data_IF_184199258245
#
_entry.id   IF_184199258245
#
_cell.length_a   1.000
_cell.length_b   1.000
_cell.length_c   1.000
_cell.angle_alpha   90.00
_cell.angle_beta   90.00
_cell.angle_gamma   90.00
#
_symmetry.space_group_name_H-M   'P 1'
#
loop_
_entity.id
_entity.type
_entity.pdbx_description
1 polymer ?
#
# COMPACT_ATOMS: atom_id res chain seq x y z
N UNK A 1 -17.20 -30.15 -34.63
CA UNK A 1 -16.17 -28.47 -34.62
C UNK A 1 -15.81 -28.81 -33.14
N UNK A 2 -14.69 -28.23 -33.32
CA UNK A 2 -13.89 -27.87 -32.00
C UNK A 2 -13.83 -27.09 -30.86
N UNK A 3 -14.76 -26.98 -30.11
CA UNK A 3 -14.71 -25.71 -29.22
C UNK A 3 -13.42 -25.28 -28.79
N UNK A 4 -12.93 -24.17 -29.61
CA UNK A 4 -11.83 -23.74 -29.06
C UNK A 4 -12.19 -23.28 -27.58
N UNK A 5 -11.10 -24.05 -26.53
CA UNK A 5 -11.36 -23.22 -25.56
C UNK A 5 -10.48 -22.01 -25.38
N UNK A 6 -10.92 -20.86 -25.60
CA UNK A 6 -10.66 -19.62 -25.14
C UNK A 6 -10.26 -19.47 -23.43
N UNK A 7 -8.73 -20.08 -23.27
CA UNK A 7 -8.25 -19.79 -21.76
C UNK A 7 -9.01 -18.14 -21.59
N UNK A 8 -9.35 -17.80 -20.42
CA UNK A 8 -9.31 -16.41 -20.36
C UNK A 8 -7.97 -16.24 -19.49
N UNK A 9 -6.99 -14.95 -19.97
CA UNK A 9 -5.89 -14.97 -19.60
C UNK A 9 -6.38 -13.32 -19.14
N UNK A 10 -5.79 -12.79 -17.78
CA UNK A 10 -6.16 -11.79 -16.83
C UNK A 10 -5.07 -10.50 -17.82
N UNK A 11 -6.21 -9.56 -18.48
CA UNK A 11 -5.58 -8.68 -19.45
C UNK A 11 -4.25 -7.85 -18.61
N UNK A 12 -3.77 -8.21 -17.66
CA UNK A 12 -2.59 -7.55 -16.73
C UNK A 12 -0.96 -8.49 -17.31
N UNK A 13 -1.62 -9.78 -17.98
CA UNK A 13 -0.63 -10.31 -18.51
C UNK A 13 -0.15 -10.09 -19.92
N UNK A 14 -0.71 -9.03 -20.32
CA UNK A 14 -0.43 -8.77 -21.78
C UNK A 14 0.57 -7.19 -22.12
N UNK A 15 0.12 -6.65 -20.90
CA UNK A 15 1.04 -5.33 -21.06
C UNK A 15 2.52 -5.70 -20.96
N UNK A 16 3.17 -4.59 -21.52
CA UNK A 16 4.48 -4.26 -21.35
C UNK A 16 4.83 -3.40 -19.82
N UNK A 17 6.02 -3.41 -19.20
CA UNK A 17 5.91 -2.36 -18.04
C UNK A 17 5.85 -1.23 -18.17
N UNK A 18 6.28 -1.22 -19.25
CA UNK A 18 6.13 0.60 -19.76
C UNK A 18 4.99 1.11 -20.26
N UNK A 19 3.55 -0.29 -20.84
CA UNK A 19 2.59 0.34 -21.32
C UNK A 19 1.82 0.37 -19.52
N UNK A 20 2.26 -0.42 -18.56
CA UNK A 20 1.80 -0.48 -17.21
C UNK A 20 2.22 0.79 -16.84
N UNK A 21 3.34 1.21 -16.59
CA UNK A 21 3.83 2.73 -15.77
C UNK A 21 3.01 3.59 -17.22
N UNK A 22 2.55 3.58 -18.38
CA UNK A 22 1.71 4.57 -18.84
C UNK A 22 0.44 4.77 -18.41
N UNK A 23 -0.46 3.70 -18.05
CA UNK A 23 -1.66 3.11 -17.43
C UNK A 23 -1.80 4.20 -16.42
N UNK A 24 -0.65 3.69 -15.32
CA UNK A 24 -0.82 3.57 -14.13
C UNK A 24 -0.14 5.22 -13.86
N UNK A 25 0.40 5.72 -14.68
CA UNK A 25 1.26 6.84 -14.57
C UNK A 25 0.42 7.62 -13.70
N UNK A 26 -0.72 8.15 -13.87
CA UNK A 26 -1.66 9.08 -13.40
C UNK A 26 -1.87 8.87 -11.82
N UNK A 27 -2.00 7.92 -11.32
CA UNK A 27 -2.36 7.06 -9.88
C UNK A 27 -1.12 7.17 -9.40
N UNK A 28 -0.24 6.87 -9.95
CA UNK A 28 1.42 6.54 -9.00
C UNK A 28 2.09 8.59 -8.83
N UNK A 29 2.21 9.32 -9.97
CA UNK A 29 2.02 10.77 -9.73
C UNK A 29 1.27 11.33 -8.46
N UNK A 30 -0.02 10.97 -8.48
CA UNK A 30 -1.40 11.17 -7.44
C UNK A 30 -0.81 11.04 -6.12
N UNK A 31 -0.26 9.23 -5.88
CA UNK A 31 0.16 8.70 -4.62
C UNK A 31 1.88 9.72 -4.39
N UNK A 32 2.55 9.48 -5.31
CA UNK A 32 3.73 10.56 -5.23
C UNK A 32 3.68 11.81 -4.55
N UNK A 33 2.67 12.22 -4.87
CA UNK A 33 2.43 13.90 -4.78
C UNK A 33 1.52 13.42 -3.57
N UNK A 34 0.70 12.75 -2.80
CA UNK A 34 -0.20 12.78 -1.32
C UNK A 34 1.43 12.89 -0.43
N UNK A 35 1.68 11.20 -1.07
CA UNK A 35 2.55 10.89 0.49
C UNK A 35 3.72 12.04 0.54
N UNK A 36 4.26 12.70 -0.44
CA UNK A 36 5.25 13.41 -0.64
C UNK A 36 4.72 14.89 0.23
N UNK A 37 3.41 15.18 0.48
CA UNK A 37 3.10 16.75 0.88
C UNK A 37 3.30 16.93 1.92
N UNK A 38 2.76 15.84 2.64
CA UNK A 38 2.30 16.29 4.23
C UNK A 38 3.90 15.81 5.06
N UNK A 39 3.69 15.82 6.24
CA UNK A 39 4.70 15.18 7.20
C UNK A 39 3.87 13.92 7.77
N UNK A 40 5.29 12.71 7.88
CA UNK A 40 4.46 11.39 8.39
C UNK A 40 5.36 11.60 10.15
N UNK A 41 3.99 10.85 10.88
CA UNK A 41 4.49 10.88 12.47
C UNK A 41 5.21 9.64 12.16
N UNK A 42 7.29 9.11 12.95
CA UNK A 42 7.57 8.32 13.37
C UNK A 42 6.73 7.63 14.36
N UNK A 43 6.59 5.88 14.36
CA UNK A 43 6.01 5.07 15.69
C UNK A 43 7.01 4.98 16.50
N UNK A 44 7.39 6.14 17.70
CA UNK A 44 8.99 5.75 18.30
C UNK A 44 8.35 4.71 19.28
N UNK A 45 7.33 4.28 19.64
CA UNK A 45 7.12 2.84 20.38
C UNK A 45 7.46 1.66 19.83
N UNK A 46 7.14 1.86 18.73
CA UNK A 46 7.94 0.70 17.40
C UNK A 46 9.03 0.41 17.29
N UNK A 47 9.90 1.57 17.27
CA UNK A 47 11.88 2.12 16.69
C UNK A 47 12.09 0.20 16.34
N UNK A 48 12.67 -0.50 17.71
CA UNK A 48 12.94 -1.53 17.56
C UNK A 48 12.53 -2.79 16.72
N UNK A 49 12.00 -2.59 16.69
CA UNK A 49 11.23 -4.51 16.02
C UNK A 49 10.25 -4.15 14.94
N UNK A 50 9.92 -2.99 14.59
CA UNK A 50 8.89 -2.48 13.79
C UNK A 50 8.99 -1.06 13.54
N UNK A 51 9.99 -0.72 12.69
CA UNK A 51 9.87 0.86 12.40
C UNK A 51 9.05 1.32 11.66
N UNK A 52 8.42 1.86 11.38
CA UNK A 52 6.92 2.59 10.22
C UNK A 52 6.60 3.89 11.19
N UNK A 53 5.76 4.56 9.99
CA UNK A 53 5.43 5.82 9.94
C UNK A 53 3.86 6.03 9.75
N UNK A 54 3.36 7.09 10.24
CA UNK A 54 1.93 6.95 10.01
C UNK A 54 1.57 8.64 9.66
N UNK A 55 0.32 8.41 8.40
CA UNK A 55 -0.84 10.12 8.87
C UNK A 55 -1.41 9.85 9.88
N UNK A 56 -2.18 10.74 9.96
CA UNK A 56 -3.28 11.28 11.22
C UNK A 56 -4.26 11.84 10.10
N UNK A 57 -5.68 11.14 9.87
CA UNK A 57 -6.33 12.12 8.49
C UNK A 57 -6.47 13.13 9.25
N UNK A 58 -7.10 13.57 10.45
CA UNK A 58 -7.75 14.40 11.13
C UNK A 58 -6.34 15.91 11.42
N UNK A 59 -5.38 15.49 10.73
CA UNK A 59 -3.85 16.22 10.28
C UNK A 59 -4.08 17.08 9.29
N UNK A 60 -4.75 16.29 8.51
CA UNK A 60 -4.87 16.94 7.04
C UNK A 60 -5.57 17.89 6.81
N UNK A 61 -5.47 18.69 5.67
CA UNK A 61 -6.42 19.69 4.98
C UNK A 61 -7.33 18.81 4.78
N UNK A 62 -8.35 19.58 3.90
CA UNK A 62 -9.96 18.99 3.20
C UNK A 62 -9.09 18.15 2.19
N UNK A 63 -8.55 18.70 1.01
CA UNK A 63 -7.68 18.05 0.19
C UNK A 63 -7.04 17.00 0.52
N UNK A 64 -6.11 17.25 1.46
CA UNK A 64 -5.08 15.87 1.80
C UNK A 64 -6.41 14.60 2.58
N UNK A 65 -7.83 15.06 2.97
CA UNK A 65 -8.59 13.81 3.84
C UNK A 65 -9.16 13.21 2.74
N UNK A 66 -8.90 14.21 1.55
CA UNK A 66 -10.04 13.23 0.14
C UNK A 66 -8.88 12.51 -0.43
N UNK A 67 -7.82 12.86 -0.54
CA UNK A 67 -6.46 12.23 -0.94
C UNK A 67 -6.38 11.03 -0.07
N UNK A 68 -6.26 11.13 1.08
CA UNK A 68 -6.13 9.73 2.41
C UNK A 68 -7.36 8.46 2.15
N UNK A 69 -8.59 9.48 1.98
CA UNK A 69 -9.99 8.06 1.70
C UNK A 69 -9.09 7.16 0.14
N UNK A 70 -9.27 8.16 -0.56
CA UNK A 70 -8.59 7.56 -1.88
C UNK A 70 -7.85 6.42 -1.81
N UNK A 71 -6.57 7.11 -0.90
CA UNK A 71 -5.19 6.04 -1.48
C UNK A 71 -5.39 4.92 -0.31
N UNK A 72 -6.42 5.17 0.76
CA UNK A 72 -6.76 4.03 1.71
C UNK A 72 -7.37 2.81 0.57
N UNK A 73 -8.26 3.32 0.23
CA UNK A 73 -9.02 2.49 -0.77
C UNK A 73 -8.44 1.87 -1.74
N UNK A 74 -7.32 2.04 -2.98
CA UNK A 74 -6.42 1.73 -3.85
C UNK A 74 -5.62 0.85 -2.63
N UNK A 75 -4.65 1.12 -1.64
CA UNK A 75 -4.48 0.18 -0.95
C UNK A 75 -4.97 -1.05 -0.66
N UNK A 76 -6.16 -1.09 -0.29
CA UNK A 76 -7.25 -2.25 -0.20
C UNK A 76 -7.09 -2.89 -1.49
N UNK A 77 -7.84 -2.10 -2.58
CA UNK A 77 -8.05 -2.77 -4.05
C UNK A 77 -6.80 -3.22 -4.51
N UNK A 78 -5.99 -2.51 -4.69
CA UNK A 78 -4.30 -3.16 -5.26
C UNK A 78 -3.43 -3.40 -4.35
N UNK A 79 -3.11 -3.81 -3.14
CA UNK A 79 -2.46 -4.17 -2.12
C UNK A 79 -3.06 -6.17 -2.31
N UNK A 80 -1.84 -6.48 -1.52
CA UNK A 80 -1.62 -7.78 -1.16
C UNK A 80 -1.67 -7.93 -0.07
N UNK A 81 -2.32 -9.40 0.35
CA UNK A 81 -2.12 -9.67 2.10
C UNK A 81 -1.51 -10.17 3.00
N UNK A 82 -1.10 -9.91 3.55
CA UNK A 82 0.47 -10.35 4.11
C UNK A 82 0.10 -10.11 6.29
N UNK A 83 0.76 -11.46 6.59
CA UNK A 83 0.56 -11.27 8.26
C UNK A 83 2.25 -10.53 8.59
N UNK A 84 2.02 -9.80 9.59
CA UNK A 84 2.97 -9.31 10.60
C UNK A 84 2.73 -9.41 11.92
N UNK A 85 3.33 -10.08 12.64
CA UNK A 85 3.46 -11.41 13.79
C UNK A 85 2.30 -11.92 13.33
N UNK A 86 0.80 -11.73 14.30
CA UNK A 86 -0.53 -12.78 14.29
C UNK A 86 -1.35 -12.08 13.79
N UNK A 87 -0.70 -10.69 13.31
CA UNK A 87 -1.94 -9.64 12.57
C UNK A 87 -1.83 -10.10 11.00
N UNK A 88 -2.87 -10.32 10.16
CA UNK A 88 -3.06 -10.06 8.44
C UNK A 88 -3.77 -8.74 8.12
N UNK A 89 -2.39 -8.06 7.65
CA UNK A 89 -3.27 -6.76 6.44
C UNK A 89 -3.04 -6.88 5.18
N UNK A 90 -4.11 -5.72 4.87
CA UNK A 90 -3.49 -5.80 3.11
C UNK A 90 -2.26 -4.16 3.32
N UNK A 91 -1.46 -4.99 2.67
CA UNK A 91 -0.22 -4.08 1.68
C UNK A 91 -0.10 -3.46 0.30
N UNK A 92 0.07 -2.58 0.14
CA UNK A 92 0.36 -2.09 -1.00
C UNK A 92 1.97 -1.52 -0.92
N UNK A 93 2.48 -1.90 -1.98
CA UNK A 93 4.31 -2.00 -2.36
C UNK A 93 4.15 -0.90 -3.68
N UNK A 94 4.92 0.68 -2.82
CA UNK A 94 4.86 1.78 -3.98
C UNK A 94 6.60 2.27 -3.23
N UNK A 95 7.05 2.49 -4.30
CA UNK A 95 8.58 3.84 -4.24
C UNK A 95 8.96 3.51 -3.17
N UNK A 96 9.64 2.39 -2.78
CA UNK A 96 10.44 1.08 -1.86
C UNK A 96 9.71 1.54 -0.59
N UNK A 97 8.34 1.58 -0.28
CA UNK A 97 7.51 1.26 0.99
C UNK A 97 6.48 0.11 0.98
N UNK A 98 6.10 -0.06 1.87
CA UNK A 98 4.63 -1.00 2.17
C UNK A 98 3.98 0.04 2.82
N UNK A 99 2.92 0.24 2.42
CA UNK A 99 1.49 1.18 2.86
C UNK A 99 0.54 0.37 3.22
N UNK A 100 -0.04 0.29 4.76
CA UNK A 100 -1.33 -0.25 4.98
C UNK A 100 -2.28 0.72 5.93
N UNK A 101 -3.35 -0.13 6.40
CA UNK A 101 -4.45 0.53 7.00
C UNK A 101 -4.48 -0.85 8.42
N UNK A 102 -5.48 0.05 9.04
CA UNK A 102 -5.48 -1.19 10.41
C UNK A 102 -6.98 -2.43 10.02
N UNK A 103 -7.59 -2.02 9.03
CA UNK A 103 -8.70 -3.08 8.85
C UNK A 103 -10.09 -2.77 9.15
N UNK A 104 -10.33 -1.03 9.64
CA UNK A 104 -11.39 -0.35 9.73
C UNK A 104 -12.48 -0.49 8.45
N UNK A 105 -13.22 0.03 8.69
CA UNK A 105 -14.38 0.69 7.90
C UNK A 105 -13.47 1.77 6.77
N UNK A 106 -14.20 2.37 5.73
CA UNK A 106 -13.27 3.70 5.31
C UNK A 106 -13.63 4.73 5.71
N UNK A 107 -14.58 4.90 6.52
CA UNK A 107 -15.69 5.75 7.38
C UNK A 107 -14.58 6.48 8.47
N UNK A 108 -13.83 4.95 9.09
CA UNK A 108 -13.59 4.96 10.89
C UNK A 108 -11.89 5.22 10.44
N UNK A 109 -11.43 4.49 9.17
CA UNK A 109 -9.67 4.65 8.99
C UNK A 109 -9.50 6.10 9.41
N UNK A 110 -8.89 6.31 9.87
CA UNK A 110 -7.90 7.33 10.57
C UNK A 110 -6.54 7.40 10.33
N UNK A 111 -5.99 6.29 10.26
CA UNK A 111 -4.51 5.89 10.22
C UNK A 111 -3.99 5.43 9.16
N UNK A 112 -3.09 6.14 8.38
CA UNK A 112 -2.59 5.13 7.02
C UNK A 112 -1.20 5.06 7.79
N UNK A 113 -0.43 4.04 7.72
CA UNK A 113 0.55 4.00 8.16
C UNK A 113 1.54 3.50 6.75
N UNK A 114 2.86 3.54 6.50
CA UNK A 114 4.06 3.14 5.96
C UNK A 114 5.34 2.64 6.99
N UNK A 115 6.13 1.96 5.94
CA UNK A 115 7.67 1.67 6.17
C UNK A 115 7.96 1.36 5.34
N UNK A 116 9.38 1.48 5.49
CA UNK A 116 10.79 1.22 4.47
C UNK A 116 10.88 -0.23 4.18
N UNK A 117 10.66 -0.75 2.81
CA UNK A 117 10.45 -2.50 2.17
C UNK A 117 11.55 -2.65 2.78
N UNK A 118 13.04 -2.31 2.40
CA UNK A 118 14.14 -2.73 2.62
C UNK A 118 14.75 -3.32 4.14
N UNK A 119 13.48 -2.76 5.26
CA UNK A 119 13.77 -2.94 6.54
C UNK A 119 13.07 -4.50 6.48
N UNK A 120 12.39 -5.14 5.69
CA UNK A 120 11.36 -6.53 5.93
C UNK A 120 12.03 -7.34 5.40
N UNK A 121 11.31 -8.64 5.21
CA UNK A 121 11.24 -9.62 4.28
C UNK A 121 10.25 -10.33 4.29
N UNK A 122 9.35 -10.46 3.10
CA UNK A 122 8.23 -11.57 3.27
C UNK A 122 8.84 -12.71 2.89
N UNK A 123 8.24 -13.82 3.75
CA UNK A 123 8.40 -15.41 3.72
C UNK A 123 7.68 -16.16 4.09
N UNK A 124 6.81 -16.90 3.40
CA UNK A 124 5.72 -17.80 3.13
C UNK A 124 4.11 -17.05 3.76
N UNK A 125 4.33 -15.49 2.96
CA UNK A 125 2.97 -14.49 3.48
C UNK A 125 2.96 -13.59 4.55
N UNK A 126 4.22 -14.05 5.23
CA UNK A 126 4.30 -12.93 6.69
C UNK A 126 5.99 -12.30 6.32
N UNK A 127 5.62 -11.22 6.81
CA UNK A 127 6.58 -9.78 6.78
C UNK A 127 7.26 -9.88 8.27
N UNK A 128 8.63 -9.98 7.76
CA UNK A 128 9.35 -10.47 8.95
C UNK A 128 10.15 -9.20 8.71
N UNK A 129 10.72 -8.29 10.23
CA UNK A 129 11.65 -7.57 10.34
C UNK A 129 13.65 -7.92 10.52
N UNK A 130 13.69 -7.23 9.87
CA UNK A 130 15.59 -7.81 9.09
C UNK A 130 16.33 -7.62 10.64
N UNK A 131 15.47 -6.80 11.39
CA UNK A 131 16.42 -5.83 12.45
C UNK A 131 18.06 -6.01 11.92
N UNK A 132 18.17 -4.30 12.34
CA UNK A 132 19.78 -3.88 12.44
C UNK A 132 20.24 -4.38 13.55
#
# INVERSE_FOLDING_TARGET
MNKMDLLYVEPKEYFSKEMLEVLLKDDNDRIRQFVSKYPWTFAKTYADFAPHEYYVKDKLDEEGKDEFVWFVEYVRENGFDCKFASKEHTYYEFDGHYYWTMGDLIEDTIILNRCDKSNYVIKQGSMNYLKA
#
